data_IF_807579530388
#
_entry.id   IF_807579530388
#
_cell.length_a   1.000
_cell.length_b   1.000
_cell.length_c   1.000
_cell.angle_alpha   90.00
_cell.angle_beta   90.00
_cell.angle_gamma   90.00
#
_symmetry.space_group_name_H-M   'P 1'
#
loop_
_entity.id
_entity.type
_entity.pdbx_description
1 polymer ?
#
# COMPACT_ATOMS: atom_id res chain seq x y z
N UNK A 1 0.73 11.15 -14.63
CA UNK A 1 0.72 10.77 -13.50
C UNK A 1 -0.22 9.72 -13.05
N UNK A 2 -0.74 8.79 -12.81
CA UNK A 2 -1.89 7.93 -12.52
C UNK A 2 -1.69 7.17 -11.54
N UNK A 3 -2.58 6.98 -10.64
CA UNK A 3 -2.79 6.39 -9.18
C UNK A 3 -2.23 4.47 -9.89
N UNK A 4 -1.77 3.84 -9.25
CA UNK A 4 -1.42 2.62 -9.65
C UNK A 4 -1.90 1.73 -8.52
N UNK A 5 -1.97 2.52 -7.04
CA UNK A 5 -1.75 1.69 -5.92
C UNK A 5 -2.67 2.36 -4.96
N UNK A 6 -3.55 1.58 -3.91
CA UNK A 6 -4.60 2.76 -2.72
C UNK A 6 -3.57 2.26 -1.61
N UNK A 7 -3.62 3.23 -1.14
CA UNK A 7 -2.51 2.79 0.39
C UNK A 7 -3.83 3.29 1.82
N UNK A 8 -3.70 2.08 2.34
CA UNK A 8 -4.70 1.91 3.70
C UNK A 8 -4.21 1.72 5.10
N UNK A 9 -4.46 2.30 6.17
CA UNK A 9 -4.06 1.82 7.38
C UNK A 9 -5.20 1.53 8.33
N UNK A 10 -4.20 0.76 9.86
CA UNK A 10 -4.88 0.74 10.65
C UNK A 10 -3.80 1.15 11.71
N UNK A 11 -4.28 2.17 12.56
CA UNK A 11 -3.67 2.84 13.82
C UNK A 11 -3.84 2.20 14.85
N UNK A 12 -5.00 1.21 15.38
CA UNK A 12 -4.71 0.76 16.38
C UNK A 12 -3.59 -0.59 16.29
N UNK A 13 -3.38 -1.31 14.94
CA UNK A 13 -2.49 -2.37 14.72
C UNK A 13 -0.90 -2.08 14.50
N UNK A 14 -1.41 -0.25 13.99
CA UNK A 14 -0.24 0.27 13.72
C UNK A 14 1.03 -0.37 12.19
N UNK A 15 -0.78 -0.60 11.40
CA UNK A 15 -0.05 -1.09 10.39
C UNK A 15 -0.81 -0.78 8.78
N UNK A 16 -0.06 -0.79 8.08
CA UNK A 16 -0.38 -0.17 7.00
C UNK A 16 -0.02 -1.21 5.63
N UNK A 17 -0.95 -0.92 4.30
CA UNK A 17 -1.33 -2.01 2.99
C UNK A 17 -1.10 -1.35 1.80
N UNK A 18 -0.42 -1.58 0.95
CA UNK A 18 -0.95 -1.24 -0.46
C UNK A 18 -1.34 -2.45 -1.16
N UNK A 19 -2.72 -1.53 -2.08
CA UNK A 19 -3.31 -2.69 -2.67
C UNK A 19 -3.42 -1.77 -4.08
N UNK A 20 -3.78 -3.44 -5.16
CA UNK A 20 -3.82 -2.37 -6.76
C UNK A 20 -5.44 -1.16 -6.44
N UNK A 21 -4.30 -0.45 -7.52
CA UNK A 21 -5.52 0.76 -7.49
C UNK A 21 -7.27 0.25 -7.72
N UNK A 22 -7.79 0.78 -6.54
CA UNK A 22 -9.25 0.41 -6.61
C UNK A 22 -9.65 1.25 -7.93
N UNK A 23 -11.25 0.83 -8.84
CA UNK A 23 -12.05 1.71 -9.41
C UNK A 23 -12.92 2.37 -8.73
N UNK A 24 -13.41 2.48 -7.70
CA UNK A 24 -14.03 3.03 -6.68
C UNK A 24 -12.96 3.95 -5.05
N UNK A 25 -13.06 5.15 -5.32
CA UNK A 25 -12.42 6.08 -4.52
C UNK A 25 -12.98 5.74 -2.95
N UNK A 26 -11.84 5.50 -1.79
CA UNK A 26 -12.36 5.12 -0.93
C UNK A 26 -11.93 6.10 0.19
N UNK A 27 -12.83 6.86 0.76
CA UNK A 27 -12.54 7.77 1.85
C UNK A 27 -11.36 7.81 2.84
N UNK A 28 -11.07 6.80 3.06
CA UNK A 28 -10.20 6.63 3.99
C UNK A 28 -9.00 5.77 3.85
N UNK A 29 -8.62 6.12 2.08
CA UNK A 29 -7.51 5.35 1.59
C UNK A 29 -6.78 6.48 0.75
N UNK A 30 -5.66 6.32 0.69
CA UNK A 30 -4.89 7.10 -0.50
C UNK A 30 -4.52 6.59 -1.63
N UNK A 31 -4.55 7.04 -2.86
CA UNK A 31 -4.03 6.61 -3.81
C UNK A 31 -3.29 7.29 -4.45
N UNK A 32 -1.52 6.21 -4.39
CA UNK A 32 -0.26 6.50 -4.82
C UNK A 32 0.21 6.02 -6.24
N UNK A 33 0.84 6.94 -7.05
CA UNK A 33 1.71 6.47 -8.21
C UNK A 33 2.50 4.94 -8.19
N UNK A 34 2.74 4.90 -8.78
CA UNK A 34 3.77 3.33 -8.87
C UNK A 34 4.95 4.15 -8.06
N UNK A 35 5.89 4.94 -8.39
CA UNK A 35 6.54 5.77 -7.63
C UNK A 35 6.63 5.90 -6.12
N UNK A 36 5.71 6.53 -6.04
CA UNK A 36 5.44 6.79 -4.43
C UNK A 36 5.27 5.52 -3.48
N UNK A 37 4.30 4.76 -4.20
CA UNK A 37 3.85 3.51 -3.65
C UNK A 37 5.07 3.02 -3.50
N UNK A 38 6.00 2.43 -4.72
CA UNK A 38 7.00 1.57 -4.27
C UNK A 38 8.74 2.52 -3.62
N UNK A 39 8.10 3.69 -2.96
CA UNK A 39 8.85 4.38 -2.21
C UNK A 39 8.34 4.78 -0.56
N UNK A 40 7.85 3.82 -0.66
CA UNK A 40 6.46 4.23 0.68
C UNK A 40 7.42 3.50 1.90
N UNK A 41 7.26 4.21 2.79
CA UNK A 41 8.19 3.86 4.22
C UNK A 41 7.20 4.21 5.31
N UNK A 42 7.07 3.23 6.05
CA UNK A 42 5.88 3.67 7.20
C UNK A 42 6.06 4.31 8.52
N UNK A 43 5.28 4.76 9.41
CA UNK A 43 6.19 5.33 10.89
C UNK A 43 6.93 3.78 11.01
N UNK A 44 7.89 4.59 12.19
CA UNK A 44 9.10 3.34 13.06
C UNK A 44 7.82 2.89 13.67
N UNK A 45 8.26 1.19 14.15
CA UNK A 45 7.20 0.24 14.10
C UNK A 45 5.73 -0.23 13.88
N UNK A 46 5.67 0.70 12.68
CA UNK A 46 4.53 0.06 11.99
C UNK A 46 4.81 -0.99 10.75
N UNK A 47 4.16 -1.61 10.93
CA UNK A 47 3.90 -3.27 9.68
C UNK A 47 3.41 -2.48 8.00
N UNK A 48 4.33 -2.78 7.16
CA UNK A 48 4.12 -2.41 5.97
C UNK A 48 4.27 -3.84 4.97
N UNK A 49 2.10 -4.21 4.38
CA UNK A 49 2.31 -5.09 3.67
C UNK A 49 2.00 -4.69 2.11
N UNK A 50 2.70 -5.19 1.41
CA UNK A 50 3.00 -4.84 -0.01
C UNK A 50 1.96 -5.93 -0.37
N UNK A 51 0.60 -5.69 -0.89
CA UNK A 51 -0.44 -6.91 -1.24
C UNK A 51 -0.43 -6.88 -3.19
N UNK A 52 0.16 -5.74 -3.71
CA UNK A 52 0.23 -5.52 -5.00
C UNK A 52 1.40 -6.79 -5.11
N UNK A 53 2.26 -7.47 -4.47
CA UNK A 53 3.45 -8.42 -4.68
C UNK A 53 2.53 -9.92 -4.08
N UNK A 54 2.61 -10.51 -5.50
CA UNK A 54 1.85 -11.85 -4.51
C UNK A 54 3.03 -12.47 -3.80
N UNK A 55 2.80 -13.32 -2.38
CA UNK A 55 3.98 -13.49 -1.72
C UNK A 55 4.72 -14.79 -2.48
N UNK A 56 4.37 -15.80 -3.73
CA UNK A 56 4.82 -16.65 -4.06
C UNK A 56 5.95 -16.02 -5.52
N UNK A 57 6.37 -14.83 -5.54
CA UNK A 57 6.90 -14.18 -6.08
C UNK A 57 8.68 -13.74 -5.51
N UNK A 58 8.69 -14.24 -4.15
CA UNK A 58 9.98 -14.01 -3.41
C UNK A 58 11.00 -15.27 -3.55
N UNK A 59 10.17 -16.33 -4.10
CA UNK A 59 11.01 -17.46 -3.69
C UNK A 59 11.59 -18.44 -4.98
N UNK A 60 12.12 -17.58 -5.80
CA UNK A 60 13.36 -17.93 -6.90
C UNK A 60 14.51 -17.09 -7.06
#
# INVERSE_FOLDING_TARGET
>A
MHAMATLSYDYADRSVWLEPVHAERHLAAHDLCGRHADRLSPPNGWRLEDRRIPVDARAC
#
